data_IF_522444316622
#
_entry.id   IF_522444316622
#
_cell.length_a   1.000
_cell.length_b   1.000
_cell.length_c   1.000
_cell.angle_alpha   90.00
_cell.angle_beta   90.00
_cell.angle_gamma   90.00
#
_symmetry.space_group_name_H-M   'P 1'
#
loop_
_entity.id
_entity.type
_entity.pdbx_description
1 polymer ?
#
# COMPACT_ATOMS: atom_id res chain seq x y z
N UNK A 1 -103.02 -57.51 28.02
CA UNK A 1 -101.90 -57.79 28.16
C UNK A 1 -100.78 -57.38 26.82
N UNK A 2 -101.51 -57.52 25.85
CA UNK A 2 -100.65 -57.00 23.93
C UNK A 2 -100.50 -55.10 23.62
N UNK A 3 -101.32 -54.78 24.60
CA UNK A 3 -100.96 -53.06 24.45
C UNK A 3 -100.66 -52.52 25.43
N UNK A 4 -99.48 -53.08 25.84
CA UNK A 4 -98.56 -52.88 26.94
C UNK A 4 -97.07 -52.69 26.17
N UNK A 5 -96.82 -53.74 25.21
CA UNK A 5 -95.35 -54.02 24.83
C UNK A 5 -95.59 -53.38 23.55
N UNK A 6 -96.45 -52.96 22.79
CA UNK A 6 -96.38 -51.91 21.97
C UNK A 6 -95.98 -50.26 22.05
N UNK A 7 -96.63 -50.40 23.01
CA UNK A 7 -96.45 -48.69 23.64
C UNK A 7 -94.62 -48.71 24.16
N UNK A 8 -94.19 -49.15 24.75
CA UNK A 8 -92.51 -49.02 25.04
C UNK A 8 -91.86 -49.69 23.47
N UNK A 9 -91.75 -50.18 22.49
CA UNK A 9 -91.21 -50.25 21.53
C UNK A 9 -91.33 -48.68 20.32
N UNK A 10 -92.43 -47.96 20.63
CA UNK A 10 -92.57 -46.77 19.97
C UNK A 10 -91.88 -45.97 20.94
N UNK A 11 -91.53 -45.62 21.90
CA UNK A 11 -90.75 -44.67 23.22
C UNK A 11 -89.45 -45.29 22.85
N UNK A 12 -89.06 -46.51 22.22
CA UNK A 12 -87.69 -46.60 22.25
C UNK A 12 -87.27 -45.95 20.69
N UNK A 13 -87.75 -46.33 19.62
CA UNK A 13 -88.02 -46.04 18.48
C UNK A 13 -87.83 -44.15 18.60
N UNK A 14 -88.71 -43.90 19.12
CA UNK A 14 -88.39 -42.12 18.96
C UNK A 14 -87.01 -41.90 19.56
N UNK A 15 -86.84 -42.01 20.63
CA UNK A 15 -85.60 -41.55 21.15
C UNK A 15 -84.06 -41.97 20.60
N UNK A 16 -84.06 -43.04 19.99
CA UNK A 16 -83.11 -43.18 18.87
C UNK A 16 -83.21 -42.48 17.87
N UNK A 17 -84.12 -42.08 17.51
CA UNK A 17 -84.22 -41.17 16.04
C UNK A 17 -83.60 -39.58 16.84
N UNK A 18 -84.62 -39.60 17.28
CA UNK A 18 -84.01 -37.86 18.25
C UNK A 18 -82.26 -38.31 18.45
N UNK A 19 -82.20 -39.48 18.60
CA UNK A 19 -80.49 -39.44 18.78
C UNK A 19 -79.42 -39.19 17.94
N UNK A 20 -80.12 -39.83 16.89
CA UNK A 20 -79.55 -40.19 15.69
C UNK A 20 -79.97 -38.56 14.87
N UNK A 21 -80.75 -38.03 14.92
CA UNK A 21 -81.04 -36.55 14.44
C UNK A 21 -80.27 -35.53 15.17
N UNK A 22 -79.60 -35.46 15.99
CA UNK A 22 -78.58 -34.92 17.00
C UNK A 22 -77.46 -34.93 17.01
N UNK A 23 -77.07 -36.58 16.53
CA UNK A 23 -75.56 -36.66 16.13
C UNK A 23 -75.50 -36.78 14.73
N UNK A 24 -76.69 -36.35 13.59
CA UNK A 24 -76.51 -36.08 12.28
C UNK A 24 -76.20 -34.66 12.86
N UNK A 25 -77.30 -33.26 13.58
CA UNK A 25 -76.81 -32.67 13.76
C UNK A 25 -75.77 -31.42 13.48
N UNK A 26 -75.09 -32.85 14.90
CA UNK A 26 -73.60 -32.14 15.08
C UNK A 26 -72.85 -32.62 14.63
N UNK A 27 -73.17 -33.54 13.59
CA UNK A 27 -72.10 -34.00 12.15
C UNK A 27 -72.06 -33.01 11.05
N UNK A 28 -73.27 -32.52 10.65
CA UNK A 28 -73.78 -31.81 9.64
C UNK A 28 -73.57 -29.80 9.74
N UNK A 29 -73.83 -29.74 11.10
CA UNK A 29 -73.57 -28.65 11.74
C UNK A 29 -72.06 -28.70 12.64
N UNK A 30 -71.34 -29.72 12.62
CA UNK A 30 -70.18 -29.93 12.76
C UNK A 30 -69.60 -27.66 12.79
N UNK A 31 -69.10 -27.87 13.61
CA UNK A 31 -68.82 -26.58 13.77
C UNK A 31 -67.35 -26.83 13.66
N UNK A 32 -66.09 -27.06 12.54
CA UNK A 32 -64.89 -26.64 12.52
C UNK A 32 -64.67 -25.04 12.50
N UNK A 33 -65.83 -24.16 12.06
CA UNK A 33 -65.62 -22.56 12.02
C UNK A 33 -65.27 -21.64 12.97
N UNK A 34 -65.61 -21.89 13.77
CA UNK A 34 -65.08 -20.87 15.44
C UNK A 34 -64.04 -20.81 16.28
N UNK A 35 -63.31 -22.52 16.15
CA UNK A 35 -62.32 -22.65 16.42
C UNK A 35 -60.67 -22.94 15.85
N UNK A 36 -61.26 -23.86 15.09
CA UNK A 36 -60.38 -24.20 14.03
C UNK A 36 -59.12 -23.14 13.41
N UNK A 37 -60.04 -22.12 12.60
CA UNK A 37 -59.63 -20.89 12.16
C UNK A 37 -58.38 -20.04 12.98
N UNK A 38 -58.97 -19.62 14.23
CA UNK A 38 -58.42 -19.00 15.42
C UNK A 38 -56.73 -19.42 15.64
N UNK A 39 -57.20 -21.27 16.09
CA UNK A 39 -56.06 -21.91 16.16
C UNK A 39 -54.67 -22.05 14.76
N UNK A 40 -55.06 -21.90 13.53
CA UNK A 40 -54.46 -21.77 12.24
C UNK A 40 -54.04 -20.55 12.11
N UNK A 41 -54.64 -19.64 12.38
CA UNK A 41 -54.04 -18.03 12.17
C UNK A 41 -53.37 -18.06 13.37
N UNK A 42 -52.90 -18.59 14.58
CA UNK A 42 -52.21 -17.89 15.70
C UNK A 42 -51.07 -19.09 15.40
N UNK A 43 -50.96 -20.51 14.59
CA UNK A 43 -49.93 -20.81 13.93
C UNK A 43 -49.21 -20.63 13.06
N UNK A 44 -50.11 -20.19 12.14
CA UNK A 44 -49.71 -18.99 10.90
C UNK A 44 -48.53 -17.65 11.36
N UNK A 45 -49.28 -17.39 12.19
CA UNK A 45 -48.42 -15.69 13.00
C UNK A 45 -47.29 -16.19 13.74
N UNK A 46 -47.23 -17.35 14.76
CA UNK A 46 -46.03 -17.99 15.03
C UNK A 46 -44.97 -18.46 14.06
N UNK A 47 -45.58 -18.90 13.31
CA UNK A 47 -44.78 -19.35 12.03
C UNK A 47 -43.85 -18.20 11.28
N UNK A 48 -44.74 -16.88 11.03
CA UNK A 48 -44.09 -15.92 10.42
C UNK A 48 -43.74 -14.91 11.47
N UNK A 49 -43.52 -14.96 12.48
CA UNK A 49 -42.38 -14.50 13.57
C UNK A 49 -41.15 -15.05 13.91
N UNK A 50 -41.14 -16.50 13.95
CA UNK A 50 -40.20 -17.47 13.59
C UNK A 50 -39.43 -16.68 12.69
N UNK A 51 -39.97 -17.10 11.54
CA UNK A 51 -39.45 -16.81 10.31
C UNK A 51 -38.67 -15.36 10.08
N UNK A 52 -39.79 -14.15 10.39
CA UNK A 52 -38.74 -12.95 10.82
C UNK A 52 -37.81 -12.79 11.42
N UNK A 53 -38.02 -13.64 12.57
CA UNK A 53 -37.07 -13.47 13.70
C UNK A 53 -35.62 -14.34 13.13
N UNK A 54 -35.91 -15.64 12.52
CA UNK A 54 -34.23 -15.85 11.92
C UNK A 54 -33.79 -15.17 10.18
N UNK A 55 -34.58 -14.40 10.15
CA UNK A 55 -34.37 -13.49 8.43
C UNK A 55 -33.15 -12.10 9.38
N UNK A 56 -34.10 -11.70 10.52
CA UNK A 56 -33.47 -10.77 10.81
C UNK A 56 -32.09 -11.10 12.23
N UNK A 57 -31.72 -11.87 12.55
CA UNK A 57 -30.95 -12.67 13.25
C UNK A 57 -29.63 -13.21 12.14
N UNK A 58 -30.04 -13.88 10.77
CA UNK A 58 -29.20 -14.29 9.84
C UNK A 58 -28.61 -12.60 9.19
N UNK A 59 -29.42 -11.87 9.20
CA UNK A 59 -29.31 -10.21 8.62
C UNK A 59 -27.90 -9.43 9.60
N UNK A 60 -27.80 -9.85 10.92
CA UNK A 60 -27.41 -8.98 12.00
C UNK A 60 -25.68 -10.01 12.08
N UNK A 61 -25.54 -11.34 11.99
CA UNK A 61 -24.47 -12.36 11.78
C UNK A 61 -23.99 -12.44 10.10
N UNK A 62 -24.53 -12.00 9.43
CA UNK A 62 -23.95 -11.46 8.34
C UNK A 62 -23.51 -9.84 7.95
N UNK A 63 -24.32 -8.88 8.61
CA UNK A 63 -22.97 -7.73 8.98
C UNK A 63 -22.63 -7.39 9.65
N UNK A 64 -22.29 -8.32 10.62
CA UNK A 64 -21.61 -9.01 11.58
C UNK A 64 -19.94 -8.88 11.06
N UNK A 65 -20.09 -10.39 10.20
CA UNK A 65 -18.97 -10.57 9.61
C UNK A 65 -18.59 -9.71 8.61
N UNK A 66 -19.62 -9.01 7.93
CA UNK A 66 -19.00 -7.77 7.34
C UNK A 66 -17.74 -6.82 7.52
N UNK A 67 -18.17 -6.16 9.04
CA UNK A 67 -17.68 -5.60 10.00
C UNK A 67 -16.12 -6.06 10.40
N UNK A 68 -16.51 -7.48 10.62
CA UNK A 68 -15.04 -8.34 11.14
C UNK A 68 -13.99 -8.44 10.08
N UNK A 69 -14.33 -8.76 8.56
CA UNK A 69 -13.66 -8.44 7.64
C UNK A 69 -13.48 -7.35 7.11
N UNK A 70 -13.70 -6.39 7.01
CA UNK A 70 -13.83 -4.63 6.74
C UNK A 70 -12.48 -4.60 7.86
N UNK A 71 -12.27 -4.86 9.43
CA UNK A 71 -11.21 -4.76 10.39
C UNK A 71 -10.03 -5.10 10.08
N UNK A 72 -10.04 -6.79 9.72
CA UNK A 72 -9.21 -7.60 9.36
C UNK A 72 -8.67 -6.79 7.78
N UNK A 73 -8.89 -6.38 6.75
CA UNK A 73 -8.58 -5.88 5.77
C UNK A 73 -7.80 -4.20 6.09
N UNK A 74 -8.77 -3.67 7.27
CA UNK A 74 -7.94 -2.66 7.12
C UNK A 74 -6.87 -2.82 8.30
N UNK A 75 -6.73 -3.69 9.03
CA UNK A 75 -5.40 -4.31 10.18
C UNK A 75 -4.35 -4.31 9.23
N UNK A 76 -4.44 -5.45 7.97
CA UNK A 76 -3.99 -5.75 7.37
C UNK A 76 -3.39 -4.57 6.33
N UNK A 77 -3.93 -3.85 5.57
CA UNK A 77 -3.44 -2.73 4.92
C UNK A 77 -2.96 -1.54 6.01
N UNK A 78 -2.67 -1.92 7.03
CA UNK A 78 -1.81 -0.35 7.85
C UNK A 78 -0.36 -1.13 8.08
N UNK A 79 -0.54 -3.00 8.09
CA UNK A 79 0.59 -3.49 8.52
C UNK A 79 1.45 -3.19 7.23
N UNK A 80 1.04 -3.60 5.86
CA UNK A 80 1.46 -3.78 4.22
C UNK A 80 2.02 -2.22 4.52
N UNK A 81 1.37 -1.41 4.54
CA UNK A 81 1.85 0.25 4.57
C UNK A 81 2.51 0.56 5.41
N UNK A 82 2.70 0.15 6.54
CA UNK A 82 4.02 0.20 7.32
C UNK A 82 5.33 -0.22 7.14
N UNK A 83 5.21 -1.40 5.90
CA UNK A 83 6.50 -2.53 5.93
C UNK A 83 6.91 -1.62 4.47
N UNK A 84 5.84 -1.23 3.64
CA UNK A 84 6.22 -0.03 2.37
C UNK A 84 6.84 0.75 2.56
N UNK A 85 6.87 1.57 3.81
CA UNK A 85 6.96 3.00 3.94
C UNK A 85 8.30 2.48 4.84
N UNK A 86 8.83 1.62 5.66
CA UNK A 86 10.57 1.17 6.05
C UNK A 86 10.67 0.91 5.12
N UNK A 87 10.87 -0.14 3.92
CA UNK A 87 11.05 -0.37 2.73
C UNK A 87 12.03 0.71 2.00
N UNK A 88 10.71 1.52 1.98
CA UNK A 88 11.28 3.03 0.78
C UNK A 88 12.22 3.77 1.97
N UNK A 89 11.63 3.88 3.03
CA UNK A 89 12.96 4.85 3.66
C UNK A 89 14.55 4.26 3.86
N UNK A 90 14.52 2.87 4.02
CA UNK A 90 15.63 2.29 4.25
C UNK A 90 16.30 2.42 2.57
N UNK A 91 15.91 1.92 1.39
CA UNK A 91 16.51 2.25 0.19
C UNK A 91 16.34 3.66 -0.22
N UNK A 92 16.05 4.81 0.55
CA UNK A 92 16.36 5.89 0.30
C UNK A 92 17.92 6.38 1.40
N UNK A 93 17.68 5.78 2.46
CA UNK A 93 18.71 6.26 3.21
C UNK A 93 20.11 5.61 2.55
N UNK A 94 19.93 4.29 2.14
CA UNK A 94 20.58 3.55 1.47
C UNK A 94 21.77 4.08 0.42
N UNK A 95 20.52 5.00 -0.55
CA UNK A 95 21.13 5.87 -2.32
C UNK A 95 21.58 6.92 -1.35
N UNK A 96 21.30 7.86 -0.27
CA UNK A 96 22.04 8.38 0.01
C UNK A 96 23.01 8.76 0.72
N UNK A 97 23.38 7.58 1.38
CA UNK A 97 25.09 7.00 2.25
C UNK A 97 25.62 6.32 0.77
N UNK A 98 25.35 5.74 -0.34
CA UNK A 98 26.09 5.78 -1.12
C UNK A 98 26.46 6.86 -2.36
N UNK A 99 25.58 7.98 -2.49
CA UNK A 99 25.98 9.04 -3.21
C UNK A 99 26.93 9.55 -1.88
N UNK A 100 26.83 9.67 -0.97
CA UNK A 100 27.73 10.83 -0.13
C UNK A 100 28.94 10.18 -0.45
N UNK A 101 29.03 8.80 -0.10
CA UNK A 101 30.56 8.07 -0.01
C UNK A 101 31.04 8.32 -1.36
N UNK A 102 30.98 8.16 -2.37
CA UNK A 102 30.85 8.40 -3.65
C UNK A 102 31.51 9.71 -3.86
N UNK A 103 30.35 10.61 -3.81
CA UNK A 103 31.17 12.22 -3.78
C UNK A 103 32.39 12.38 -2.73
N UNK A 104 32.63 12.24 -1.42
CA UNK A 104 33.50 12.19 -0.99
C UNK A 104 34.98 11.65 -1.38
N UNK A 105 34.78 10.07 -2.14
CA UNK A 105 35.82 9.48 -2.62
C UNK A 105 36.52 10.29 -3.83
N UNK A 106 35.05 10.78 -4.62
CA UNK A 106 35.78 11.14 -5.91
C UNK A 106 36.56 12.60 -5.39
N UNK A 107 35.85 13.53 -4.57
CA UNK A 107 36.64 14.78 -4.40
C UNK A 107 38.18 14.66 -3.18
N UNK A 108 38.58 13.14 -2.68
CA UNK A 108 39.56 12.95 -2.61
C UNK A 108 40.52 12.66 -3.72
N UNK A 109 40.06 12.27 -4.20
CA UNK A 109 41.08 12.09 -5.27
C UNK A 109 41.65 12.82 -6.34
N UNK A 110 40.42 13.69 -6.45
CA UNK A 110 40.70 15.20 -7.38
C UNK A 110 41.17 15.62 -6.35
N UNK A 111 41.11 16.39 -5.48
CA UNK A 111 41.91 16.73 -4.36
C UNK A 111 43.50 16.93 -4.17
N UNK A 112 43.54 15.27 -4.40
CA UNK A 112 45.17 14.66 -4.63
C UNK A 112 45.61 14.94 -5.57
N UNK A 113 44.96 14.81 -6.39
CA UNK A 113 45.53 15.60 -8.18
C UNK A 113 46.09 16.81 -7.98
N UNK A 114 45.06 17.53 -7.99
CA UNK A 114 44.90 19.27 -7.41
C UNK A 114 46.39 19.81 -6.97
N UNK A 115 46.68 18.80 -5.87
CA UNK A 115 47.99 19.10 -4.63
C UNK A 115 49.08 18.68 -5.42
N UNK A 116 48.96 17.78 -6.25
CA UNK A 116 49.95 17.59 -7.21
C UNK A 116 50.98 18.48 -8.33
N UNK A 117 49.54 18.75 -8.80
CA UNK A 117 49.95 19.81 -9.92
C UNK A 117 50.27 21.45 -9.55
N UNK A 118 49.94 21.33 -8.30
CA UNK A 118 50.12 22.82 -7.82
C UNK A 118 51.23 22.62 -7.35
N UNK A 119 52.10 21.38 -6.31
CA UNK A 119 53.86 21.31 -6.30
C UNK A 119 54.36 21.03 -7.71
N UNK A 120 54.08 20.24 -8.95
CA UNK A 120 54.41 20.37 -10.18
C UNK A 120 54.91 21.79 -10.50
N UNK A 121 53.47 22.69 -10.50
CA UNK A 121 54.20 23.92 -11.05
C UNK A 121 55.07 24.95 -10.21
N UNK A 122 54.78 25.03 -8.94
CA UNK A 122 55.96 25.20 -7.63
C UNK A 122 56.98 25.00 -7.97
N UNK A 123 57.52 23.77 -8.27
CA UNK A 123 58.71 23.36 -8.85
C UNK A 123 59.34 24.06 -9.93
N UNK A 124 58.67 23.96 -11.08
CA UNK A 124 59.20 24.64 -12.47
C UNK A 124 59.26 26.06 -12.23
N UNK A 125 58.29 26.63 -11.63
CA UNK A 125 58.98 28.11 -11.20
C UNK A 125 60.22 27.96 -10.28
N UNK A 126 60.47 27.52 -10.02
CA UNK A 126 61.80 27.02 -8.96
C UNK A 126 62.91 26.98 -9.91
N UNK A 127 62.67 26.16 -10.96
CA UNK A 127 63.81 25.96 -11.96
C UNK A 127 63.73 27.13 -12.68
N UNK A 128 63.36 28.04 -13.21
CA UNK A 128 62.87 28.92 -14.23
C UNK A 128 64.02 30.14 -14.52
N UNK A 129 64.71 29.93 -12.97
CA UNK A 129 65.73 30.88 -12.85
C UNK A 129 67.40 30.47 -12.61
N UNK A 130 67.33 29.39 -13.56
CA UNK A 130 68.79 28.44 -13.88
C UNK A 130 69.35 28.73 -15.27
N UNK A 131 68.67 29.01 -16.18
CA UNK A 131 68.70 28.98 -17.65
C UNK A 131 69.39 30.34 -18.43
N UNK A 132 70.61 30.80 -17.53
CA UNK A 132 71.14 32.02 -18.22
C UNK A 132 72.31 31.96 -18.49
N UNK A 133 73.12 30.88 -18.82
CA UNK A 133 73.87 30.56 -19.79
C UNK A 133 74.51 29.76 -20.81
N UNK A 134 73.80 29.90 -22.07
CA UNK A 134 74.10 29.33 -23.37
C UNK A 134 75.64 30.12 -23.96
N UNK A 135 76.50 29.80 -24.06
CA UNK A 135 77.74 30.32 -24.76
C UNK A 135 77.16 31.06 -26.29
N UNK A 136 77.52 32.17 -26.44
CA UNK A 136 76.82 32.67 -27.31
C UNK A 136 77.31 32.45 -28.51
N UNK A 137 76.61 31.67 -29.64
CA UNK A 137 77.55 31.04 -30.91
C UNK A 137 77.69 32.38 -31.75
N UNK A 138 78.84 32.74 -32.52
CA UNK A 138 78.97 34.42 -33.02
C UNK A 138 78.02 33.61 -34.33
N UNK A 139 77.14 34.66 -35.36
CA UNK A 139 76.83 34.35 -36.31
C UNK A 139 75.42 34.42 -36.47
N UNK A 140 74.25 34.44 -35.73
CA UNK A 140 73.16 34.18 -35.44
C UNK A 140 72.29 35.60 -34.87
N UNK A 141 71.34 36.40 -35.09
CA UNK A 141 70.70 37.27 -35.06
C UNK A 141 69.97 37.07 -33.56
N UNK A 142 70.40 37.53 -32.56
CA UNK A 142 69.57 37.33 -31.11
C UNK A 142 67.91 37.15 -31.83
N UNK A 143 67.55 36.36 -31.28
CA UNK A 143 65.81 36.32 -31.19
C UNK A 143 65.58 37.46 -29.68
N UNK A 144 64.55 38.25 -30.93
CA UNK A 144 63.88 39.27 -29.66
C UNK A 144 63.50 38.48 -28.14
N UNK A 145 63.88 39.73 -27.72
CA UNK A 145 63.25 38.96 -26.24
C UNK A 145 61.93 39.32 -25.82
N UNK A 146 61.24 38.32 -26.67
CA UNK A 146 60.03 38.41 -25.93
C UNK A 146 59.51 36.96 -25.91
N UNK A 147 59.59 36.83 -24.51
CA UNK A 147 58.98 35.11 -23.98
C UNK A 147 57.94 35.46 -25.01
N UNK A 148 57.92 34.05 -25.51
CA UNK A 148 56.48 33.46 -26.10
C UNK A 148 55.59 33.49 -24.89
N UNK A 149 54.12 34.14 -24.86
CA UNK A 149 53.36 34.15 -24.02
C UNK A 149 53.04 32.71 -23.43
N UNK A 150 52.84 32.52 -22.45
CA UNK A 150 52.92 31.12 -22.08
C UNK A 150 51.43 30.74 -22.46
N UNK A 151 51.02 29.35 -22.86
CA UNK A 151 50.45 28.76 -23.20
C UNK A 151 49.17 28.51 -22.42
N UNK A 152 48.14 29.16 -23.01
CA UNK A 152 46.82 29.65 -21.51
C UNK A 152 46.97 30.98 -21.04
N UNK A 153 47.31 32.14 -21.76
CA UNK A 153 46.68 33.43 -21.81
C UNK A 153 45.24 33.80 -21.22
N UNK A 154 44.50 32.83 -22.11
CA UNK A 154 42.64 33.28 -21.90
C UNK A 154 42.55 31.58 -21.08
N UNK A 155 43.30 30.66 -20.50
CA UNK A 155 42.66 30.04 -19.54
C UNK A 155 42.46 30.54 -18.51
N UNK A 156 41.39 29.14 -17.87
CA UNK A 156 41.22 29.53 -16.10
C UNK A 156 42.21 29.23 -15.53
N UNK A 157 42.74 29.64 -14.25
CA UNK A 157 43.59 29.44 -13.50
C UNK A 157 43.73 28.01 -12.24
N UNK A 158 44.73 27.72 -11.86
CA UNK A 158 44.16 26.21 -11.58
C UNK A 158 43.38 26.10 -10.17
N UNK A 159 43.51 27.59 -9.80
CA UNK A 159 42.22 27.21 -8.51
C UNK A 159 40.25 27.26 -9.38
N UNK A 160 40.45 28.12 -10.36
CA UNK A 160 39.29 28.07 -10.88
C UNK A 160 38.78 27.22 -11.35
N UNK A 161 39.52 26.22 -12.01
CA UNK A 161 39.70 24.83 -12.36
C UNK A 161 39.14 23.93 -11.51
N UNK A 162 39.57 24.13 -10.08
CA UNK A 162 39.49 23.66 -9.14
C UNK A 162 37.87 23.45 -8.57
N UNK A 163 37.75 24.86 -8.11
CA UNK A 163 35.98 25.63 -8.23
C UNK A 163 35.05 24.87 -9.23
N UNK A 164 35.57 25.03 -9.91
CA UNK A 164 34.86 24.26 -11.37
C UNK A 164 34.63 22.98 -11.10
N UNK A 165 35.75 22.08 -10.93
CA UNK A 165 35.52 20.41 -10.76
C UNK A 165 34.39 20.09 -9.45
N UNK A 166 34.83 20.54 -8.29
CA UNK A 166 34.11 20.55 -7.54
C UNK A 166 33.24 20.69 -7.55
N UNK A 167 32.38 22.00 -7.73
CA UNK A 167 31.09 22.10 -8.88
C UNK A 167 30.41 21.35 -9.39
N UNK A 168 30.99 20.58 -10.13
CA UNK A 168 30.80 19.86 -11.58
C UNK A 168 30.73 18.12 -10.54
N UNK A 169 31.35 18.07 -9.27
CA UNK A 169 31.14 16.83 -9.10
C UNK A 169 30.12 16.64 -8.26
N UNK A 170 29.66 18.18 -7.77
CA UNK A 170 28.75 18.45 -6.72
C UNK A 170 27.59 17.97 -7.76
N UNK A 171 26.97 18.68 -8.36
CA UNK A 171 25.89 18.62 -9.54
C UNK A 171 25.64 16.94 -10.16
N UNK A 172 26.52 16.14 -10.42
CA UNK A 172 26.99 14.98 -11.03
C UNK A 172 26.08 14.32 -9.81
N UNK A 173 26.94 14.19 -8.69
CA UNK A 173 26.23 13.99 -7.70
C UNK A 173 24.76 13.72 -7.20
N UNK A 174 24.84 15.56 -7.27
CA UNK A 174 22.85 15.75 -6.77
C UNK A 174 21.93 14.79 -8.18
N UNK A 175 22.34 15.00 -9.49
CA UNK A 175 22.02 14.31 -10.99
C UNK A 175 22.01 12.76 -9.90
N UNK A 176 22.39 12.21 -9.68
CA UNK A 176 22.41 10.66 -9.96
C UNK A 176 21.76 10.67 -8.50
N UNK A 177 21.97 11.28 -7.44
CA UNK A 177 20.83 11.18 -6.39
C UNK A 177 19.50 11.13 -6.91
N UNK A 178 18.98 11.86 -7.49
CA UNK A 178 17.78 12.45 -7.37
C UNK A 178 17.06 11.48 -8.45
N UNK A 179 17.70 10.84 -9.59
CA UNK A 179 17.77 9.80 -10.53
C UNK A 179 17.64 8.75 -9.95
N UNK A 180 18.31 8.02 -8.94
CA UNK A 180 18.25 6.78 -7.94
C UNK A 180 16.93 7.07 -7.14
N UNK A 181 16.49 8.27 -6.60
CA UNK A 181 15.77 8.38 -5.56
C UNK A 181 14.35 8.40 -6.66
N UNK A 182 14.21 8.73 -7.61
CA UNK A 182 12.66 8.78 -8.35
C UNK A 182 12.76 7.43 -8.67
N UNK A 183 13.57 6.17 -8.88
CA UNK A 183 13.28 5.22 -9.55
C UNK A 183 12.79 4.03 -8.47
N UNK A 184 13.16 4.88 -6.51
CA UNK A 184 12.52 3.73 -5.43
C UNK A 184 10.87 3.84 -5.86
N UNK A 185 10.74 2.44 -5.92
CA UNK A 185 8.83 2.32 -5.97
C UNK A 185 8.31 2.36 -4.63
N UNK A 186 7.60 3.61 -4.73
CA UNK A 186 6.74 4.46 -3.67
C UNK A 186 5.22 3.20 -3.91
N UNK A 187 5.04 2.53 -5.10
CA UNK A 187 3.95 1.93 -4.79
C UNK A 187 3.51 0.39 -4.97
N UNK A 188 4.68 -0.13 -4.70
CA UNK A 188 4.97 -1.48 -5.24
C UNK A 188 4.76 -2.16 -3.59
N UNK A 189 3.52 -3.14 -4.19
CA UNK A 189 2.96 -4.01 -2.25
C UNK A 189 4.36 -4.74 -2.07
N UNK A 190 4.36 -4.96 -0.57
CA UNK A 190 4.91 -5.54 -0.01
C UNK A 190 5.19 -7.05 0.02
N UNK A 191 6.42 -7.22 -0.50
CA UNK A 191 6.59 -8.93 -0.88
C UNK A 191 5.91 -10.12 0.87
N UNK A 192 4.83 -10.90 -0.20
CA UNK A 192 4.41 -11.59 0.39
C UNK A 192 5.09 -12.59 1.54
N UNK A 193 5.54 -12.48 2.50
CA UNK A 193 6.29 -13.58 3.27
C UNK A 193 5.47 -14.63 3.51
N UNK A 194 6.14 -15.82 2.36
CA UNK A 194 5.42 -17.18 2.79
C UNK A 194 5.95 -17.68 4.00
#
# INVERSE_FOLDING_TARGET
>A
MWAALTGNLWRAGAIALVGICLGLLVQIHGAPVLGGGLIAERDAAIAATATARRERDAERAAHQATKDHYQEAQAQAARDETLRLARVKGEQERISTDVAENYARRLADYRARYEQLRQQAAAAAGTAGGAAGGEPVPGVRDAAPGADAPACADGLSLDQRWDATQQALQLDELISWIERQARVPANDPAPKEN
#
